data_IF_732653399640
#
_entry.id   IF_732653399640
#
_cell.length_a   1.000
_cell.length_b   1.000
_cell.length_c   1.000
_cell.angle_alpha   90.00
_cell.angle_beta   90.00
_cell.angle_gamma   90.00
#
_symmetry.space_group_name_H-M   'P 1'
#
loop_
_entity.id
_entity.type
_entity.pdbx_description
1 polymer ?
#
# COMPACT_ATOMS: atom_id res chain seq x y z
N UNK A 1 4.53 0.48 17.79
CA UNK A 1 4.09 0.89 16.41
C UNK A 1 2.79 2.06 16.27
N UNK A 2 3.15 2.88 15.71
CA UNK A 2 2.35 4.21 15.42
C UNK A 2 1.09 3.67 14.55
N UNK A 3 -0.10 4.51 14.30
CA UNK A 3 -1.13 4.27 12.83
C UNK A 3 -0.22 4.23 12.14
N UNK A 4 0.68 4.92 11.14
CA UNK A 4 1.13 4.98 10.22
C UNK A 4 2.09 3.76 9.85
N UNK A 5 2.73 2.68 10.90
CA UNK A 5 3.61 1.47 10.65
C UNK A 5 2.22 0.34 10.77
N UNK A 6 1.32 0.47 11.25
CA UNK A 6 -0.02 0.04 11.25
C UNK A 6 -0.74 -0.39 9.67
N UNK A 7 -0.49 1.00 8.73
CA UNK A 7 -1.27 1.36 7.85
C UNK A 7 0.26 0.33 6.48
N UNK A 8 1.69 1.03 7.05
CA UNK A 8 2.15 0.30 5.62
C UNK A 8 2.14 -0.99 5.95
N UNK A 9 2.05 -1.99 7.23
CA UNK A 9 1.77 -3.05 7.24
C UNK A 9 0.71 -3.65 6.75
N UNK A 10 -0.51 -3.24 6.52
CA UNK A 10 -1.31 -3.53 6.00
C UNK A 10 -1.15 -3.16 4.53
N UNK A 11 -0.89 -2.05 3.86
CA UNK A 11 -0.74 -1.99 2.54
C UNK A 11 0.45 -2.84 2.11
N UNK A 12 1.51 -3.65 3.05
CA UNK A 12 2.87 -4.55 2.60
C UNK A 12 2.01 -5.63 2.45
N UNK A 13 0.77 -6.04 3.02
CA UNK A 13 0.15 -7.68 3.26
C UNK A 13 -0.97 -7.59 2.24
N UNK A 14 -1.31 -6.26 1.55
CA UNK A 14 -2.09 -6.23 0.11
C UNK A 14 -1.56 -5.31 -0.85
N UNK A 15 -0.51 -6.37 -1.42
CA UNK A 15 0.00 -5.12 -2.75
C UNK A 15 -1.07 -5.12 -3.49
N UNK A 16 -1.48 -3.90 -4.32
CA UNK A 16 -2.05 -3.66 -5.29
C UNK A 16 -3.29 -3.60 -5.11
N UNK A 17 -3.68 -3.30 -3.87
CA UNK A 17 -4.98 -2.58 -3.07
C UNK A 17 -5.23 -1.17 -3.48
N UNK A 18 -6.68 -1.32 -4.18
CA UNK A 18 -7.18 0.47 -4.25
C UNK A 18 -7.16 0.88 -2.75
N UNK A 19 -7.40 2.27 -3.31
CA UNK A 19 -7.75 3.17 -1.96
C UNK A 19 -9.14 2.46 -1.74
N UNK A 20 -10.11 2.41 -2.44
CA UNK A 20 -11.09 1.84 -1.66
C UNK A 20 -10.83 0.07 -0.72
N UNK A 21 -10.44 0.02 -1.11
CA UNK A 21 -9.79 -1.37 -0.69
C UNK A 21 -9.09 -1.73 0.80
N UNK A 22 -8.09 -0.49 0.94
CA UNK A 22 -7.36 -0.06 2.00
C UNK A 22 -8.28 0.34 3.13
N UNK A 23 -9.63 0.94 2.53
CA UNK A 23 -10.23 1.87 3.59
C UNK A 23 -11.29 0.45 3.96
N UNK A 24 -11.65 -0.21 3.36
CA UNK A 24 -12.43 -1.47 3.97
C UNK A 24 -11.89 -2.48 5.04
N UNK A 25 -10.20 -2.55 4.36
CA UNK A 25 -9.56 -3.63 5.47
C UNK A 25 -9.35 -3.36 6.64
N UNK A 26 -8.64 -1.38 6.71
CA UNK A 26 -8.23 -0.49 7.68
C UNK A 26 -9.66 -0.50 8.56
N UNK A 27 -11.07 -0.89 8.22
CA UNK A 27 -12.15 -0.49 8.82
C UNK A 27 -12.52 -2.26 9.71
N UNK A 28 -11.97 -3.33 9.07
CA UNK A 28 -11.88 -4.51 9.79
C UNK A 28 -10.52 -4.56 10.96
N UNK A 29 -9.87 -3.89 10.80
CA UNK A 29 -8.10 -4.68 11.67
C UNK A 29 -8.55 -3.90 12.91
N UNK A 30 -10.02 -2.80 13.40
CA UNK A 30 -10.15 -2.42 14.71
C UNK A 30 -8.42 -1.45 14.95
N UNK A 31 -7.11 -1.37 14.64
CA UNK A 31 -5.92 -0.69 15.05
C UNK A 31 -5.67 0.16 13.77
N UNK A 32 -6.92 0.18 12.60
CA UNK A 32 -6.26 1.67 11.93
C UNK A 32 -7.92 1.97 11.50
N UNK A 33 -8.22 3.51 11.88
CA UNK A 33 -8.97 4.25 11.20
C UNK A 33 -9.00 4.82 10.00
N UNK A 34 -10.40 3.99 9.36
CA UNK A 34 -11.01 3.88 8.32
C UNK A 34 -10.88 5.27 7.51
N UNK A 35 -11.44 6.79 8.40
CA UNK A 35 -10.94 7.90 7.49
C UNK A 35 -9.60 8.33 7.99
N UNK A 36 -8.65 7.54 8.43
CA UNK A 36 -7.59 8.29 8.57
C UNK A 36 -6.72 7.22 7.13
N UNK A 37 -7.22 6.78 6.77
CA UNK A 37 -6.62 5.65 5.34
C UNK A 37 -6.02 7.19 4.57
N UNK A 38 -6.98 7.82 3.78
CA UNK A 38 -6.29 8.92 2.68
C UNK A 38 -5.53 9.63 3.26
N UNK A 39 -5.79 9.83 4.52
CA UNK A 39 -4.44 10.89 4.87
C UNK A 39 -2.89 10.16 4.83
N UNK A 40 -3.17 8.79 5.37
CA UNK A 40 -1.87 8.15 5.62
C UNK A 40 -1.49 7.75 4.67
N UNK A 41 -2.27 7.12 3.39
CA UNK A 41 -1.72 7.32 1.89
C UNK A 41 -1.04 8.21 1.13
N UNK A 42 -1.94 9.27 1.53
CA UNK A 42 -1.36 10.59 0.53
C UNK A 42 0.54 10.85 0.91
N UNK A 43 0.08 10.99 2.56
CA UNK A 43 1.69 11.01 3.30
C UNK A 43 2.79 9.90 3.05
N UNK A 44 2.34 8.61 2.77
CA UNK A 44 3.16 7.52 2.26
C UNK A 44 3.67 8.09 0.49
N UNK A 45 2.47 8.44 -0.27
CA UNK A 45 3.46 8.67 -1.52
C UNK A 45 4.04 9.79 -1.43
N UNK A 46 3.92 10.95 -0.77
CA UNK A 46 4.31 12.31 -0.67
C UNK A 46 6.20 11.77 0.02
N UNK A 47 6.23 11.13 0.99
CA UNK A 47 7.57 10.34 1.66
C UNK A 47 8.14 9.19 0.75
N UNK A 48 7.90 8.96 -0.38
CA UNK A 48 7.81 8.02 -1.32
C UNK A 48 7.82 6.41 -0.38
N UNK A 49 7.32 6.37 0.63
CA UNK A 49 7.25 5.31 0.88
C UNK A 49 6.17 4.30 0.36
N UNK A 50 5.06 4.97 -0.17
CA UNK A 50 4.50 3.74 -1.10
C UNK A 50 4.41 4.45 -2.53
N UNK A 51 3.84 3.67 -3.48
CA UNK A 51 4.20 3.74 -4.90
C UNK A 51 2.75 3.71 -5.60
N UNK A 52 1.97 4.53 -6.27
CA UNK A 52 1.03 4.07 -6.76
C UNK A 52 0.80 3.79 -8.31
N UNK A 53 0.23 3.44 -8.56
CA UNK A 53 0.15 2.66 -10.02
C UNK A 53 -1.28 2.26 -10.77
N UNK A 54 -2.03 2.68 -11.99
CA UNK A 54 -2.99 2.09 -12.08
C UNK A 54 -4.38 1.98 -11.43
N UNK A 55 -4.33 2.88 -9.84
CA UNK A 55 -5.66 2.96 -8.85
C UNK A 55 -4.94 2.26 -7.86
N UNK A 56 -3.63 0.85 -8.27
CA UNK A 56 -3.32 0.43 -7.27
C UNK A 56 -2.13 0.72 -6.38
N UNK A 57 -1.80 -0.01 -4.82
CA UNK A 57 -0.72 1.31 -4.14
C UNK A 57 0.36 -0.23 -3.83
N UNK A 58 1.63 0.10 -3.56
CA UNK A 58 2.82 -0.78 -2.82
C UNK A 58 3.61 0.28 -2.03
N UNK A 59 4.19 -1.21 -0.89
CA UNK A 59 4.85 -0.02 -0.06
C UNK A 59 6.48 -0.01 -0.96
N UNK A 60 7.06 1.18 -1.10
CA UNK A 60 8.15 0.66 -1.29
C UNK A 60 9.68 0.84 -0.51
N UNK A 61 9.20 1.01 1.11
CA UNK A 61 10.44 1.28 1.83
C UNK A 61 10.87 0.16 1.88
N UNK A 62 12.54 0.86 1.44
CA UNK A 62 14.12 -0.19 1.25
C UNK A 62 13.80 -0.83 2.51
N UNK A 63 13.68 -2.47 3.13
CA UNK A 63 13.49 -3.19 3.52
C UNK A 63 12.55 -4.18 4.71
N UNK A 64 11.78 -3.61 4.27
CA UNK A 64 10.12 -4.41 4.45
C UNK A 64 9.80 -5.12 3.26
N UNK A 65 10.27 -4.64 2.48
CA UNK A 65 10.22 -5.62 0.90
C UNK A 65 10.33 -6.92 1.24
N UNK A 66 9.53 -7.23 1.73
CA UNK A 66 9.84 -9.30 2.12
C UNK A 66 8.94 -10.01 0.76
N UNK A 67 9.92 -10.00 -0.62
CA UNK A 67 9.87 -10.40 -1.70
C UNK A 67 8.71 -12.15 -1.62
N UNK A 68 9.40 -12.66 -0.40
CA UNK A 68 9.78 -13.90 0.44
C UNK A 68 7.91 -14.06 1.14
N UNK A 69 7.46 -13.31 1.55
CA UNK A 69 6.01 -13.42 2.39
C UNK A 69 4.72 -13.06 2.04
N UNK A 70 5.44 -12.20 0.88
CA UNK A 70 4.34 -11.88 0.06
C UNK A 70 4.43 -11.86 -1.93
N UNK A 71 3.55 -12.20 -2.36
CA UNK A 71 3.54 -12.22 -4.12
C UNK A 71 3.20 -10.77 -4.63
N UNK A 72 4.87 -10.49 -4.99
CA UNK A 72 4.25 -8.92 -5.47
C UNK A 72 4.81 -9.41 -6.70
N UNK A 73 4.53 -8.94 -7.87
CA UNK A 73 4.99 -9.03 -8.85
C UNK A 73 6.59 -8.54 -9.67
N UNK A 74 7.07 -9.16 -9.36
CA UNK A 74 8.96 -9.07 -9.16
C UNK A 74 9.60 -8.95 -10.62
N UNK A 75 8.48 -8.42 -11.45
CA UNK A 75 9.08 -8.33 -13.18
C UNK A 75 8.41 -7.30 -13.57
N UNK A 76 9.27 -6.27 -13.88
CA UNK A 76 8.76 -4.66 -14.61
C UNK A 76 8.36 -4.94 -16.10
N UNK A 77 7.17 -5.51 -15.73
CA UNK A 77 6.35 -4.93 -16.70
C UNK A 77 5.25 -4.31 -16.44
N UNK A 78 5.40 -2.81 -16.44
CA UNK A 78 4.40 -2.02 -16.35
C UNK A 78 3.68 -1.99 -18.06
N UNK A 79 2.33 -2.55 -17.88
CA UNK A 79 2.29 -2.27 -19.25
C UNK A 79 1.64 -0.96 -19.03
N UNK A 80 2.31 -0.78 -20.35
CA UNK A 80 1.92 0.89 -21.38
C UNK A 80 1.33 0.18 -21.67
N UNK A 81 -0.53 0.25 -21.32
CA UNK A 81 -1.44 -0.05 -22.24
C UNK A 81 -1.71 1.35 -22.99
N UNK A 82 -0.91 1.67 -24.33
CA UNK A 82 -0.37 2.42 -25.03
C UNK A 82 -1.99 2.86 -25.66
N UNK A 83 -1.91 4.71 -25.84
CA UNK A 83 -2.71 4.84 -27.31
C UNK A 83 -3.86 4.81 -27.21
#
# INVERSE_FOLDING_TARGET
MTEYDVFLDLLAGHPGASRSELRELAGDTDRLDADAVDDLLDHALVREDAVEANGSHWVMRSGRFHPDEYEHPLTGEWREDGL
#
